data_IF_068882574624
#
_entry.id   IF_068882574624
#
_cell.length_a   1.000
_cell.length_b   1.000
_cell.length_c   1.000
_cell.angle_alpha   90.00
_cell.angle_beta   90.00
_cell.angle_gamma   90.00
#
_symmetry.space_group_name_H-M   'P 1'
#
loop_
_entity.id
_entity.type
_entity.pdbx_description
1 polymer ?
#
# COMPACT_ATOMS: atom_id res chain seq x y z
N UNK A 1 -4.25 2.18 10.63
CA UNK A 1 -4.21 1.44 9.71
C UNK A 1 -3.29 1.17 8.77
N UNK A 2 -2.51 0.47 7.61
CA UNK A 2 -1.55 0.76 6.74
C UNK A 2 -1.66 1.91 5.74
N UNK A 3 -3.06 2.00 5.57
CA UNK A 3 -2.83 3.22 4.23
C UNK A 3 -3.74 4.64 4.94
N UNK A 4 -2.71 5.59 4.48
CA UNK A 4 -3.40 7.16 5.10
C UNK A 4 -4.29 7.12 4.08
N UNK A 5 -5.35 6.08 3.80
CA UNK A 5 -6.57 6.46 3.26
C UNK A 5 -7.39 8.24 3.87
N UNK A 6 -7.09 8.45 5.16
CA UNK A 6 -7.74 9.36 5.81
C UNK A 6 -7.64 10.76 5.12
N UNK A 7 -6.59 11.13 4.60
CA UNK A 7 -6.38 12.48 3.99
C UNK A 7 -6.82 12.24 2.75
N UNK A 8 -7.43 11.65 2.28
CA UNK A 8 -7.91 11.29 1.14
C UNK A 8 -9.43 11.71 1.20
N UNK A 9 -9.91 12.00 2.00
CA UNK A 9 -11.53 11.98 2.29
C UNK A 9 -11.64 13.52 2.23
N UNK A 10 -11.01 14.43 2.47
CA UNK A 10 -10.83 15.71 2.42
C UNK A 10 -11.59 16.04 1.26
N UNK A 11 -12.18 16.86 1.06
CA UNK A 11 -13.00 17.82 -0.03
C UNK A 11 -12.33 18.54 -0.60
N UNK A 12 -11.43 19.02 -0.16
CA UNK A 12 -10.44 20.14 -0.54
C UNK A 12 -9.54 19.06 -1.61
N UNK A 13 -9.04 18.19 -1.16
CA UNK A 13 -8.17 17.22 -1.57
C UNK A 13 -8.61 16.73 -3.36
N UNK A 14 -10.00 16.81 -3.61
CA UNK A 14 -10.82 16.66 -4.68
C UNK A 14 -10.58 17.31 -5.62
N UNK A 15 -10.13 18.83 -5.11
CA UNK A 15 -10.35 20.48 -5.95
C UNK A 15 -9.02 20.62 -6.29
N UNK A 16 -8.10 19.85 -6.29
CA UNK A 16 -6.17 19.90 -6.28
C UNK A 16 -6.39 19.81 -7.82
N UNK A 17 -5.30 20.57 -8.57
CA UNK A 17 -4.91 20.16 -9.62
C UNK A 17 -4.48 18.11 -9.57
N UNK A 18 -4.32 17.41 -8.90
CA UNK A 18 -3.71 16.20 -8.67
C UNK A 18 -5.08 15.45 -8.31
N UNK A 19 -5.82 15.88 -8.36
CA UNK A 19 -7.66 15.05 -7.72
C UNK A 19 -7.47 13.71 -8.48
N UNK A 20 -7.55 14.16 -9.89
CA UNK A 20 -7.85 12.87 -11.22
C UNK A 20 -6.80 11.39 -9.96
N UNK A 21 -5.79 12.30 -10.10
CA UNK A 21 -4.13 11.34 -9.91
C UNK A 21 -5.02 10.25 -8.14
N UNK A 22 -5.25 11.55 -7.53
CA UNK A 22 -5.71 11.02 -6.02
C UNK A 22 -7.13 9.45 -6.13
N UNK A 23 -7.75 10.35 -6.80
CA UNK A 23 -9.19 9.61 -7.10
C UNK A 23 -8.68 8.44 -8.00
N UNK A 24 -7.86 7.87 -8.69
CA UNK A 24 -7.40 6.76 -9.25
C UNK A 24 -6.84 6.02 -8.33
N UNK A 25 -5.93 6.56 -7.47
CA UNK A 25 -5.13 5.33 -6.45
C UNK A 25 -6.26 4.96 -5.52
N UNK A 26 -7.07 6.06 -4.74
CA UNK A 26 -8.12 5.42 -3.89
C UNK A 26 -8.90 4.47 -4.68
N UNK A 27 -9.01 4.37 -6.26
CA UNK A 27 -10.24 3.26 -6.48
C UNK A 27 -9.58 1.87 -6.62
N UNK A 28 -8.16 2.11 -7.26
CA UNK A 28 -7.10 1.50 -7.54
C UNK A 28 -7.13 0.43 -5.80
N UNK A 29 -6.94 1.08 -4.87
CA UNK A 29 -6.71 0.49 -3.36
C UNK A 29 -8.30 0.15 -2.91
N UNK A 30 -9.24 0.73 -3.22
CA UNK A 30 -10.56 0.01 -2.67
C UNK A 30 -10.77 -1.14 -3.91
N UNK A 31 -10.07 -1.48 -4.97
CA UNK A 31 -10.63 -2.39 -5.62
C UNK A 31 -9.56 -4.03 -5.31
N UNK A 32 -8.50 -3.34 -5.13
CA UNK A 32 -7.37 -4.22 -4.00
C UNK A 32 -7.65 -5.05 -3.34
N UNK A 33 -8.25 -3.97 -2.28
CA UNK A 33 -8.98 -4.60 -0.40
C UNK A 33 -10.24 -5.53 -0.78
N UNK A 34 -10.72 -5.09 -2.20
CA UNK A 34 -11.68 -6.12 -2.29
C UNK A 34 -11.67 -7.56 -3.03
N UNK A 35 -10.30 -7.77 -3.56
CA UNK A 35 -9.76 -8.64 -3.88
C UNK A 35 -9.38 -9.18 -3.16
N UNK A 36 -8.74 -9.01 -1.94
CA UNK A 36 -8.07 -9.52 -0.13
C UNK A 36 -9.49 -9.77 0.61
N UNK A 37 -10.84 -10.10 0.36
CA UNK A 37 -11.66 -10.58 1.25
C UNK A 37 -11.71 -11.58 2.05
N UNK A 38 -10.93 -12.65 0.98
CA UNK A 38 -10.39 -13.82 2.00
C UNK A 38 -9.75 -13.82 3.00
N UNK A 39 -8.53 -12.88 2.87
CA UNK A 39 -7.84 -12.27 4.49
C UNK A 39 -8.01 -11.26 5.34
N UNK A 40 -9.04 -10.60 4.83
CA UNK A 40 -9.44 -9.58 5.76
C UNK A 40 -11.14 -10.12 6.51
N UNK A 41 -11.83 -11.46 6.09
CA UNK A 41 -12.82 -11.99 7.01
C UNK A 41 -12.32 -13.20 7.58
N UNK A 42 -11.48 -13.98 7.38
CA UNK A 42 -10.47 -14.87 8.41
C UNK A 42 -9.48 -15.34 8.47
N UNK A 43 -8.49 -13.95 7.95
CA UNK A 43 -7.12 -13.94 7.60
C UNK A 43 -6.67 -13.00 9.17
N UNK A 44 -5.75 -12.96 9.64
CA UNK A 44 -4.90 -12.45 10.49
C UNK A 44 -3.80 -11.41 9.80
N UNK A 45 -4.08 -10.18 10.23
CA UNK A 45 -2.68 -9.11 10.65
C UNK A 45 -1.34 -9.99 10.86
N UNK A 46 -0.33 -9.96 10.47
CA UNK A 46 0.93 -10.34 11.75
C UNK A 46 1.66 -9.23 11.90
N UNK A 47 2.00 -8.18 11.11
CA UNK A 47 2.52 -6.89 10.99
C UNK A 47 3.13 -5.93 9.80
N UNK A 48 3.17 -4.92 10.26
CA UNK A 48 3.56 -3.93 9.23
C UNK A 48 4.72 -3.93 9.27
N UNK A 49 5.43 -3.60 7.92
CA UNK A 49 6.86 -4.04 6.73
C UNK A 49 6.86 -2.71 6.18
N UNK A 50 8.30 -1.76 6.36
CA UNK A 50 8.70 -1.36 5.48
C UNK A 50 9.65 -1.44 4.83
N UNK A 51 9.74 -2.04 3.37
CA UNK A 51 10.43 -2.35 2.47
C UNK A 51 11.76 -1.31 2.50
N UNK A 52 13.10 -2.30 2.21
CA UNK A 52 14.05 -1.48 1.96
C UNK A 52 14.52 -1.46 0.15
N UNK A 53 15.65 -0.63 -0.32
CA UNK A 53 15.72 -0.80 -1.09
C UNK A 53 15.73 1.01 -2.05
N UNK A 54 14.77 0.88 -2.82
CA UNK A 54 14.30 1.99 -3.42
C UNK A 54 12.79 2.48 -2.75
N UNK A 55 13.31 3.00 -1.65
CA UNK A 55 11.97 3.36 -0.98
C UNK A 55 12.30 4.52 -0.61
N UNK A 56 11.93 5.60 -1.20
CA UNK A 56 11.80 7.35 -0.44
C UNK A 56 11.23 7.60 0.33
N UNK A 57 11.00 8.27 1.06
CA UNK A 57 9.86 9.01 2.32
C UNK A 57 9.58 9.96 1.45
N UNK A 58 8.31 10.40 1.96
CA UNK A 58 7.47 11.49 1.51
C UNK A 58 6.74 12.14 2.54
N UNK A 59 5.99 13.67 2.33
CA UNK A 59 5.47 14.50 3.23
C UNK A 59 4.00 13.93 2.86
N UNK A 60 3.41 13.40 3.87
CA UNK A 60 1.88 13.62 3.67
C UNK A 60 0.93 14.82 4.21
N UNK A 61 -0.60 14.69 3.68
CA UNK A 61 -1.15 16.22 4.39
C UNK A 61 -0.62 15.33 5.72
N UNK A 62 -1.20 16.43 6.26
CA UNK A 62 -0.67 16.54 8.37
C UNK A 62 0.70 16.39 8.42
N UNK A 63 1.09 16.85 8.00
CA UNK A 63 3.08 16.83 8.58
C UNK A 63 3.82 15.30 8.49
N UNK A 64 2.98 14.06 8.14
CA UNK A 64 3.66 12.73 8.82
C UNK A 64 4.83 12.75 7.51
N UNK A 65 5.49 12.26 8.01
CA UNK A 65 6.79 11.94 7.04
C UNK A 65 6.57 10.28 6.95
N UNK A 66 6.57 9.58 5.67
CA UNK A 66 6.76 7.85 5.24
C UNK A 66 6.79 7.82 4.22
N UNK A 67 7.56 5.95 4.20
CA UNK A 67 7.96 5.55 3.29
C UNK A 67 7.18 5.52 1.67
N UNK A 68 7.53 5.79 0.79
CA UNK A 68 6.21 5.87 -0.34
C UNK A 68 6.11 4.55 -0.88
N UNK A 69 6.82 3.41 -0.33
CA UNK A 69 5.96 1.51 -0.47
C UNK A 69 5.96 1.26 0.62
N UNK A 70 4.94 0.63 1.41
CA UNK A 70 4.71 0.13 2.39
C UNK A 70 4.01 -1.33 2.21
N UNK A 71 3.77 -2.15 3.21
CA UNK A 71 3.72 -3.32 3.63
C UNK A 71 3.21 -4.21 4.56
N UNK A 72 2.40 -4.95 4.38
CA UNK A 72 1.83 -5.77 5.69
C UNK A 72 2.03 -7.11 5.01
N UNK A 73 1.99 -8.07 6.07
CA UNK A 73 2.09 -9.37 6.16
C UNK A 73 1.16 -9.84 6.73
N UNK A 74 0.42 -10.69 6.14
CA UNK A 74 -1.31 -11.06 6.41
C UNK A 74 -0.85 -12.79 7.07
N UNK A 75 -1.66 -13.67 7.09
CA UNK A 75 -1.80 -15.25 7.08
C UNK A 75 -3.18 -15.63 7.08
N UNK A 76 -3.78 -16.27 6.14
CA UNK A 76 -4.96 -16.68 5.70
C UNK A 76 -5.83 -17.50 6.64
N UNK A 77 -6.45 -18.03 6.46
CA UNK A 77 -7.02 -18.97 7.12
C UNK A 77 -6.63 -20.34 7.36
N UNK A 78 -5.89 -20.71 5.70
CA UNK A 78 -5.23 -22.04 5.98
C UNK A 78 -3.52 -21.38 6.01
N UNK A 79 -3.25 -20.64 7.23
CA UNK A 79 -2.23 -20.54 7.60
C UNK A 79 -1.59 -20.18 6.36
N UNK A 80 -1.67 -19.72 4.82
CA UNK A 80 -0.63 -19.21 4.09
C UNK A 80 -0.62 -17.93 4.21
N UNK A 81 0.98 -17.33 4.15
CA UNK A 81 1.53 -16.08 4.60
C UNK A 81 2.00 -15.27 3.64
N UNK A 82 0.88 -13.97 3.62
CA UNK A 82 1.08 -13.12 2.51
C UNK A 82 2.09 -11.93 2.22
N UNK A 83 2.52 -11.05 1.86
CA UNK A 83 2.65 -9.71 1.90
C UNK A 83 1.45 -8.90 0.95
N UNK A 84 0.91 -8.02 1.16
CA UNK A 84 0.41 -6.65 0.94
C UNK A 84 1.14 -5.39 0.28
N UNK A 85 1.38 -4.97 -0.58
CA UNK A 85 1.93 -4.20 -0.82
C UNK A 85 1.74 -2.78 -1.31
N UNK A 86 1.63 -2.15 -0.92
CA UNK A 86 1.30 -0.53 -2.05
C UNK A 86 2.25 0.57 -2.23
N UNK A 87 2.21 1.29 -3.18
CA UNK A 87 2.78 2.14 -3.40
C UNK A 87 2.31 2.93 -3.72
N UNK A 88 2.65 4.46 -2.76
CA UNK A 88 1.89 5.81 -3.26
C UNK A 88 2.55 6.45 -3.85
N UNK A 89 3.61 6.35 -4.35
CA UNK A 89 4.23 7.42 -5.53
C UNK A 89 3.50 7.28 -7.09
N UNK A 90 3.78 8.33 -7.81
CA UNK A 90 3.40 8.36 -9.08
C UNK A 90 4.90 7.35 -9.92
N UNK A 91 5.79 6.87 -8.68
CA UNK A 91 6.74 6.33 -9.58
C UNK A 91 6.59 4.66 -9.09
N UNK A 92 7.45 4.62 -10.62
CA UNK A 92 7.66 2.70 -9.96
C UNK A 92 8.87 2.36 -9.07
N UNK A 93 8.93 1.71 -8.24
CA UNK A 93 9.94 1.56 -6.88
C UNK A 93 10.50 0.14 -7.11
N UNK A 94 11.50 -0.16 -7.29
CA UNK A 94 11.87 -1.59 -6.44
C UNK A 94 12.71 -1.37 -5.59
N UNK A 95 11.38 -2.52 -4.55
CA UNK A 95 12.07 -2.51 -2.94
C UNK A 95 12.50 -4.04 -2.80
N UNK A 96 12.86 -4.38 -1.47
CA UNK A 96 13.09 -5.51 -0.94
C UNK A 96 12.56 -5.85 -0.02
N UNK A 97 11.81 -6.72 0.19
CA UNK A 97 11.30 -7.35 1.44
C UNK A 97 11.68 -8.55 2.46
N UNK A 98 11.58 -8.41 3.73
CA UNK A 98 12.10 -9.36 4.69
C UNK A 98 12.68 -10.61 4.51
N UNK A 99 12.03 -10.96 3.30
CA UNK A 99 12.22 -12.37 2.67
C UNK A 99 13.44 -12.55 1.66
N UNK A 100 14.11 -11.47 1.65
CA UNK A 100 14.95 -10.87 0.65
C UNK A 100 14.15 -10.64 -1.30
N UNK A 101 12.99 -10.92 -1.08
CA UNK A 101 12.62 -10.80 -2.37
C UNK A 101 12.68 -9.56 -3.06
N UNK A 102 13.60 -9.26 -4.21
CA UNK A 102 13.26 -7.97 -4.66
C UNK A 102 11.87 -8.04 -5.88
N UNK A 103 11.10 -6.80 -5.60
CA UNK A 103 9.92 -6.84 -6.21
C UNK A 103 9.35 -4.91 -6.94
N UNK A 104 9.26 -5.13 -7.94
CA UNK A 104 8.96 -3.66 -8.75
C UNK A 104 7.20 -3.51 -8.37
N UNK A 105 7.29 -2.45 -7.97
CA UNK A 105 5.32 -1.80 -7.33
C UNK A 105 5.21 -1.23 -8.67
N UNK A 106 4.40 -0.94 -9.07
CA UNK A 106 4.01 0.27 -10.28
C UNK A 106 3.36 1.47 -9.42
N UNK A 107 3.81 2.54 -10.01
CA UNK A 107 2.93 3.63 -8.96
C UNK A 107 1.59 3.31 -8.92
N UNK A 108 1.05 4.03 -7.96
CA UNK A 108 0.20 4.11 -7.65
C UNK A 108 -0.79 2.71 -7.57
N UNK A 109 -0.16 1.63 -7.12
CA UNK A 109 -0.47 0.46 -7.22
C UNK A 109 -0.68 -0.45 -5.96
N UNK A 110 -0.87 -1.42 -6.04
CA UNK A 110 -1.43 -2.10 -4.62
C UNK A 110 -1.18 -3.89 -5.79
N UNK A 111 -0.14 -4.30 -4.56
CA UNK A 111 -0.49 -5.79 -5.00
C UNK A 111 -0.20 -6.75 -3.95
N UNK A 112 -0.61 -8.25 -4.05
CA UNK A 112 -0.36 -9.24 -2.96
C UNK A 112 0.75 -10.16 -4.10
N UNK A 113 1.66 -10.64 -3.05
CA UNK A 113 2.58 -11.70 -3.12
C UNK A 113 2.19 -13.14 -1.75
N UNK A 114 3.26 -14.25 -2.29
CA UNK A 114 3.16 -15.05 -1.31
C UNK A 114 4.33 -14.95 -0.58
N UNK A 115 4.17 -15.23 0.71
CA UNK A 115 6.01 -14.88 1.66
C UNK A 115 6.75 -16.16 0.86
#
# INVERSE_FOLDING_TARGET
TLFPYTTLRSPSLLMRPDAKREAKFLKNLTDFRRQQHDLFLGGRFIQEIIPTGDNPTQEIPNYEITSVVLAAEWASVSGEHVYLIVNMSEQEHKVTLPNKKQITVKALDAIRISK
#
